data_IF_298067219691
#
_entry.id   IF_298067219691
#
_cell.length_a   1.000
_cell.length_b   1.000
_cell.length_c   1.000
_cell.angle_alpha   90.00
_cell.angle_beta   90.00
_cell.angle_gamma   90.00
#
_symmetry.space_group_name_H-M   'P 1'
#
loop_
_entity.id
_entity.type
_entity.pdbx_description
1 polymer ?
#
# COMPACT_ATOMS: atom_id res chain seq x y z
N UNK A 1 -25.85 28.87 0.35
CA UNK A 1 -25.05 28.36 -0.90
C UNK A 1 -23.82 28.21 -0.89
N UNK A 2 -22.65 28.85 -0.07
CA UNK A 2 -21.40 29.29 -0.36
C UNK A 2 -21.17 27.43 0.21
N UNK A 3 -21.52 27.08 1.29
CA UNK A 3 -21.05 25.59 1.85
C UNK A 3 -20.87 24.84 1.08
N UNK A 4 -21.95 24.59 0.58
CA UNK A 4 -22.96 23.04 -0.53
C UNK A 4 -21.55 23.30 -1.60
N UNK A 5 -20.82 24.92 -2.29
CA UNK A 5 -20.02 24.80 -3.93
C UNK A 5 -18.90 24.30 -2.59
N UNK A 6 -18.26 24.54 -1.38
CA UNK A 6 -17.24 24.20 -1.06
C UNK A 6 -17.09 22.79 -0.57
N UNK A 7 -18.51 22.35 -0.14
CA UNK A 7 -18.57 20.36 -0.33
C UNK A 7 -18.29 19.86 -1.93
N UNK A 8 -18.99 20.36 -2.54
CA UNK A 8 -19.35 19.82 -4.20
C UNK A 8 -17.67 19.86 -4.68
N UNK A 9 -16.98 20.94 -4.92
CA UNK A 9 -15.82 21.14 -5.19
C UNK A 9 -14.88 20.11 -4.65
N UNK A 10 -14.48 19.90 -3.20
CA UNK A 10 -13.87 19.06 -2.55
C UNK A 10 -14.46 17.55 -3.11
N UNK A 11 -15.39 17.09 -3.10
CA UNK A 11 -16.07 15.78 -3.20
C UNK A 11 -15.30 15.63 -5.20
N UNK A 12 -15.81 16.59 -6.16
CA UNK A 12 -14.93 16.72 -7.30
C UNK A 12 -13.66 16.60 -7.36
N UNK A 13 -13.06 16.81 -6.80
CA UNK A 13 -11.51 16.84 -6.50
C UNK A 13 -11.10 15.52 -5.96
N UNK A 14 -12.02 15.16 -4.83
CA UNK A 14 -11.42 13.70 -4.36
C UNK A 14 -11.13 12.94 -5.67
N UNK A 15 -12.45 12.38 -5.98
CA UNK A 15 -12.48 11.85 -7.09
C UNK A 15 -11.65 11.60 -7.92
N UNK A 16 -11.58 13.00 -8.67
CA UNK A 16 -10.17 13.26 -9.27
C UNK A 16 -8.67 12.50 -9.20
N UNK A 17 -8.36 13.17 -7.58
CA UNK A 17 -7.02 12.58 -7.47
C UNK A 17 -7.23 11.19 -7.01
N UNK A 18 -8.14 10.89 -6.15
CA UNK A 18 -7.88 9.68 -5.28
C UNK A 18 -8.23 8.44 -6.15
N UNK A 19 -9.75 8.38 -7.02
CA UNK A 19 -10.23 7.21 -7.44
C UNK A 19 -9.31 7.52 -8.86
N UNK A 20 -9.47 8.38 -9.65
CA UNK A 20 -8.75 8.30 -11.47
C UNK A 20 -7.20 8.38 -11.00
N UNK A 21 -6.45 9.54 -10.53
CA UNK A 21 -5.08 9.60 -10.51
C UNK A 21 -4.17 8.71 -9.88
N UNK A 22 -4.81 8.43 -8.53
CA UNK A 22 -3.67 7.18 -7.91
C UNK A 22 -3.34 6.42 -7.99
N UNK A 23 -4.60 5.38 -8.45
CA UNK A 23 -4.36 4.10 -8.87
C UNK A 23 -3.53 4.19 -10.30
N UNK A 24 -3.69 5.17 -11.39
CA UNK A 24 -2.88 4.47 -12.58
C UNK A 24 -1.60 5.42 -12.23
N UNK A 25 -1.01 6.30 -10.81
CA UNK A 25 0.50 6.29 -10.33
C UNK A 25 0.84 5.15 -9.95
N UNK A 26 0.12 4.49 -9.24
CA UNK A 26 0.78 3.26 -8.13
C UNK A 26 0.71 2.28 -9.05
N UNK A 27 -0.24 2.23 -10.35
CA UNK A 27 -0.12 0.69 -11.17
C UNK A 27 1.22 0.62 -12.20
N UNK A 28 1.39 1.98 -12.49
CA UNK A 28 2.53 2.10 -13.56
C UNK A 28 3.94 1.84 -12.88
N UNK A 29 4.04 2.55 -11.24
CA UNK A 29 5.16 1.84 -10.81
C UNK A 29 5.74 0.80 -10.58
N UNK A 30 4.23 0.04 -10.19
CA UNK A 30 4.35 -1.19 -9.54
C UNK A 30 5.05 -2.06 -10.45
N UNK A 31 4.12 -2.08 -12.10
CA UNK A 31 4.06 -2.89 -13.02
C UNK A 31 5.48 -2.43 -13.97
N UNK A 32 6.70 -1.53 -13.65
CA UNK A 32 6.98 -1.21 -13.85
C UNK A 32 8.54 -2.53 -13.63
N UNK A 33 8.56 -2.88 -12.42
CA UNK A 33 9.41 -4.38 -12.15
C UNK A 33 8.95 -5.35 -13.13
N UNK A 34 7.72 -5.80 -13.22
CA UNK A 34 7.32 -7.23 -13.98
C UNK A 34 7.58 -6.65 -15.66
N UNK A 35 7.58 -5.73 -15.77
CA UNK A 35 7.52 -5.11 -17.85
C UNK A 35 8.91 -5.00 -17.76
N UNK A 36 9.91 -4.64 -16.82
CA UNK A 36 11.34 -4.34 -17.20
C UNK A 36 12.18 -6.16 -17.61
N UNK A 37 11.68 -6.66 -16.63
CA UNK A 37 12.10 -8.08 -16.28
C UNK A 37 11.29 -9.10 -17.70
N UNK A 38 10.35 -8.72 -17.83
CA UNK A 38 9.63 -9.44 -19.36
C UNK A 38 11.02 -8.77 -20.24
N UNK A 39 10.79 -7.74 -20.51
CA UNK A 39 11.64 -7.04 -21.60
C UNK A 39 12.50 -7.31 -21.72
N UNK A 40 13.88 -7.34 -20.64
CA UNK A 40 15.35 -8.09 -20.43
C UNK A 40 14.79 -9.65 -21.34
N UNK A 41 13.88 -10.42 -20.74
CA UNK A 41 14.04 -11.67 -21.33
C UNK A 41 13.86 -11.87 -22.19
N UNK A 42 12.61 -10.93 -23.17
CA UNK A 42 12.49 -10.71 -24.17
C UNK A 42 13.24 -10.67 -25.44
N UNK A 43 14.12 -9.91 -25.01
CA UNK A 43 15.62 -9.29 -25.34
C UNK A 43 16.52 -9.98 -25.52
N UNK A 44 16.90 -10.38 -24.76
CA UNK A 44 17.71 -11.86 -24.58
C UNK A 44 17.66 -12.72 -25.58
N UNK A 45 16.51 -13.21 -25.72
CA UNK A 45 15.80 -14.56 -26.80
C UNK A 45 16.09 -14.01 -28.01
N UNK A 46 15.89 -13.21 -28.56
CA UNK A 46 15.85 -11.78 -30.09
C UNK A 46 17.42 -12.03 -30.16
N UNK A 47 18.56 -12.08 -29.57
CA UNK A 47 19.40 -11.32 -29.25
C UNK A 47 20.73 -11.99 -28.95
N UNK A 48 20.86 -12.80 -28.10
CA UNK A 48 21.96 -14.04 -27.62
C UNK A 48 21.77 -15.48 -28.53
N UNK A 49 22.65 -16.05 -29.19
CA UNK A 49 22.84 -17.44 -29.51
C UNK A 49 22.20 -18.40 -28.21
N UNK A 50 22.17 -17.89 -26.98
CA UNK A 50 23.02 -18.48 -25.70
C UNK A 50 21.41 -18.51 -24.74
N UNK A 51 19.89 -18.28 -24.76
CA UNK A 51 19.04 -17.61 -24.73
C UNK A 51 19.20 -17.74 -23.00
N UNK A 52 19.58 -16.30 -22.13
CA UNK A 52 20.04 -15.93 -20.51
C UNK A 52 18.37 -15.58 -19.94
N UNK A 53 18.33 -15.82 -19.37
CA UNK A 53 16.33 -15.86 -18.32
C UNK A 53 17.03 -14.70 -17.88
N UNK A 54 16.57 -13.49 -17.46
CA UNK A 54 16.65 -12.48 -16.48
C UNK A 54 15.66 -12.49 -15.50
N UNK A 55 15.41 -12.59 -14.11
CA UNK A 55 14.78 -12.59 -13.22
C UNK A 55 15.42 -11.03 -12.67
N UNK A 56 14.24 -9.55 -12.65
CA UNK A 56 14.65 -8.77 -11.50
C UNK A 56 14.58 -8.84 -10.32
N UNK A 57 13.69 -9.85 -10.05
CA UNK A 57 13.77 -10.01 -7.94
C UNK A 57 14.83 -11.30 -8.09
N UNK A 58 15.61 -11.14 -7.58
CA UNK A 58 16.67 -12.81 -7.59
C UNK A 58 16.35 -13.81 -6.09
N UNK A 59 14.92 -14.42 -6.35
CA UNK A 59 14.90 -14.81 -4.91
C UNK A 59 15.69 -16.44 -4.77
N UNK A 60 16.97 -16.39 -4.19
CA UNK A 60 17.88 -17.27 -3.82
C UNK A 60 16.95 -18.50 -3.19
N UNK A 61 16.82 -19.51 -3.67
CA UNK A 61 16.10 -20.23 -3.14
C UNK A 61 17.27 -21.29 -2.42
N UNK A 62 17.00 -21.62 -1.16
CA UNK A 62 18.21 -22.57 -0.47
C UNK A 62 18.08 -24.22 -0.83
N UNK A 63 17.32 -24.65 -1.51
CA UNK A 63 17.84 -26.05 -1.72
C UNK A 63 17.74 -26.22 -2.97
N UNK A 64 17.69 -25.43 -4.23
CA UNK A 64 18.24 -26.01 -5.39
C UNK A 64 19.96 -25.30 -5.70
N UNK A 65 20.29 -25.72 -7.01
CA UNK A 65 21.70 -24.70 -7.14
C UNK A 65 21.05 -23.66 -8.11
N UNK A 66 22.11 -22.96 -8.30
CA UNK A 66 21.64 -21.93 -8.64
C UNK A 66 21.42 -21.62 -10.31
N UNK A 67 21.88 -22.42 -11.03
CA UNK A 67 21.55 -22.75 -12.11
C UNK A 67 20.17 -23.13 -12.94
N UNK A 68 19.71 -24.26 -12.29
CA UNK A 68 18.49 -24.63 -12.77
C UNK A 68 17.28 -23.63 -12.24
N UNK A 69 17.74 -23.04 -11.61
CA UNK A 69 16.79 -21.47 -11.64
C UNK A 69 15.59 -21.18 -13.02
N UNK A 70 16.75 -20.96 -13.99
CA UNK A 70 16.33 -20.82 -15.15
C UNK A 70 15.93 -21.42 -16.36
N UNK A 71 15.77 -23.11 -15.40
CA UNK A 71 15.20 -23.88 -16.72
C UNK A 71 13.53 -23.67 -16.66
N UNK A 72 13.21 -24.34 -18.20
CA UNK A 72 11.90 -24.26 -18.07
C UNK A 72 11.15 -25.82 -17.43
N UNK A 73 10.27 -25.72 -16.84
CA UNK A 73 9.38 -25.13 -16.71
C UNK A 73 9.12 -23.75 -15.52
N UNK A 74 10.50 -24.00 -14.41
CA UNK A 74 10.06 -23.79 -13.40
C UNK A 74 10.39 -21.71 -13.38
N UNK A 75 10.96 -21.50 -14.25
CA UNK A 75 11.41 -19.96 -14.15
C UNK A 75 9.63 -19.85 -14.82
N UNK A 76 8.84 -19.51 -15.23
CA UNK A 76 7.35 -19.64 -15.96
C UNK A 76 6.56 -19.41 -14.54
N UNK A 77 6.40 -20.53 -14.02
CA UNK A 77 5.68 -20.64 -12.76
C UNK A 77 6.09 -19.47 -11.84
N UNK A 78 7.95 -19.41 -11.32
CA UNK A 78 8.23 -18.00 -10.71
C UNK A 78 7.63 -16.77 -11.20
N UNK A 79 7.59 -16.64 -12.56
CA UNK A 79 7.04 -15.10 -13.21
C UNK A 79 5.91 -15.05 -13.50
N UNK A 80 5.15 -16.01 -13.29
CA UNK A 80 3.60 -15.79 -12.81
C UNK A 80 3.19 -16.17 -11.79
N UNK A 81 4.07 -16.68 -10.65
CA UNK A 81 4.07 -15.91 -9.20
C UNK A 81 4.32 -14.54 -8.58
N UNK A 82 5.16 -13.67 -9.38
CA UNK A 82 5.35 -12.34 -9.10
C UNK A 82 4.75 -11.75 -9.79
N UNK A 83 4.28 -11.75 -10.62
CA UNK A 83 3.06 -10.86 -11.41
C UNK A 83 1.67 -11.12 -10.44
N UNK A 84 1.27 -11.89 -10.38
CA UNK A 84 0.58 -12.51 -9.20
C UNK A 84 0.62 -11.47 -7.94
N UNK A 85 2.01 -11.54 -7.13
CA UNK A 85 2.19 -11.08 -6.21
C UNK A 85 2.25 -9.38 -5.47
N UNK A 86 2.51 -9.04 -7.15
CA UNK A 86 2.59 -7.49 -7.89
C UNK A 86 1.15 -7.02 -7.79
N UNK A 87 0.01 -7.46 -8.16
CA UNK A 87 -1.43 -7.67 -8.22
C UNK A 87 -1.59 -7.44 -7.03
N UNK A 88 -1.28 -8.20 -6.21
CA UNK A 88 -1.84 -8.19 -5.04
C UNK A 88 -1.49 -7.00 -4.26
N UNK A 89 0.18 -6.75 -4.35
CA UNK A 89 0.68 -5.30 -3.41
C UNK A 89 -0.14 -3.89 -4.48
N UNK A 90 -0.72 -4.40 -5.87
CA UNK A 90 -1.50 -2.61 -6.47
C UNK A 90 -2.46 -2.52 -5.52
N UNK A 91 -3.39 -3.70 -5.35
CA UNK A 91 -4.90 -3.77 -4.76
C UNK A 91 -4.56 -3.01 -3.14
N UNK A 92 -3.43 -3.76 -2.44
CA UNK A 92 -3.34 -3.59 -1.19
C UNK A 92 -2.81 -2.17 -1.19
N UNK A 93 -2.19 -1.63 -1.69
CA UNK A 93 -1.94 0.11 -2.02
C UNK A 93 -2.47 0.83 -2.40
N UNK A 94 -3.38 0.78 -3.72
CA UNK A 94 -4.80 1.27 -4.01
C UNK A 94 -5.69 1.48 -2.83
N UNK A 95 -5.48 0.22 -2.28
CA UNK A 95 -6.56 0.40 -1.03
C UNK A 95 -6.24 1.28 -0.01
N UNK A 96 -5.52 0.49 0.51
CA UNK A 96 -5.19 1.68 1.71
C UNK A 96 -4.92 3.43 1.31
N UNK A 97 -4.12 3.35 0.16
CA UNK A 97 -3.50 4.46 0.50
C UNK A 97 -4.29 5.52 -0.31
N UNK A 98 -5.68 4.79 -0.73
CA UNK A 98 -6.85 5.60 -1.13
C UNK A 98 -8.14 5.48 0.13
N UNK A 99 -8.30 5.04 0.75
CA UNK A 99 -8.99 4.88 2.04
C UNK A 99 -8.10 6.02 2.91
N UNK A 100 -6.55 6.64 3.28
CA UNK A 100 -6.32 7.26 3.53
C UNK A 100 -6.15 8.70 3.52
N UNK A 101 -6.40 8.49 2.01
CA UNK A 101 -6.35 9.87 0.93
C UNK A 101 -8.04 10.92 1.61
N UNK A 102 -8.57 9.92 1.40
CA UNK A 102 -10.46 10.09 1.28
C UNK A 102 -10.44 10.49 3.03
N UNK A 103 -10.42 9.95 4.09
CA UNK A 103 -10.39 10.20 5.19
C UNK A 103 -9.86 10.99 5.35
N UNK A 104 -8.54 11.60 5.22
CA UNK A 104 -7.87 13.11 5.62
C UNK A 104 -8.58 14.08 4.45
N UNK A 105 -9.29 13.87 3.24
CA UNK A 105 -9.75 14.99 2.66
C UNK A 105 -10.97 15.53 3.55
N UNK A 106 -12.12 14.38 3.78
CA UNK A 106 -13.13 14.25 4.42
C UNK A 106 -12.83 15.07 5.93
N UNK A 107 -11.56 14.91 6.47
CA UNK A 107 -11.46 15.45 7.56
C UNK A 107 -11.12 17.06 7.55
N UNK A 108 -10.65 17.16 6.17
CA UNK A 108 -10.11 19.03 5.87
C UNK A 108 -11.35 19.60 5.73
N UNK A 109 -11.87 18.67 4.88
CA UNK A 109 -13.85 19.16 4.42
C UNK A 109 -14.46 19.54 5.83
N UNK A 110 -14.47 19.05 6.76
CA UNK A 110 -15.11 19.04 7.82
C UNK A 110 -14.56 20.32 8.77
N UNK A 111 -13.15 20.27 8.53
CA UNK A 111 -12.53 21.47 9.56
C UNK A 111 -12.90 22.75 8.60
N UNK A 112 -12.93 23.00 7.44
CA UNK A 112 -13.20 24.02 6.82
C UNK A 112 -14.71 24.06 7.43
N UNK A 113 -15.69 23.43 7.11
CA UNK A 113 -17.04 23.67 7.86
C UNK A 113 -17.26 24.24 8.76
N UNK A 114 -16.36 23.96 10.05
CA UNK A 114 -16.24 24.49 11.05
C UNK A 114 -15.78 25.73 11.53
N UNK A 115 -14.99 25.85 10.82
CA UNK A 115 -14.18 27.44 10.87
C UNK A 115 -15.53 28.47 10.15
N UNK A 116 -16.19 27.79 8.94
CA UNK A 116 -17.08 28.34 8.21
C UNK A 116 -18.59 28.75 9.13
N UNK A 117 -18.96 27.60 10.49
CA UNK A 117 -19.66 27.48 11.20
C UNK A 117 -19.53 28.85 12.04
N UNK A 118 -17.90 28.49 12.75
CA UNK A 118 -17.60 29.32 13.54
C UNK A 118 -17.65 31.18 13.19
N UNK A 119 -17.48 31.40 11.67
CA UNK A 119 -17.45 32.18 10.96
C UNK A 119 -18.97 32.89 10.82
N UNK A 120 -19.93 32.61 10.98
CA UNK A 120 -21.38 32.39 11.02
C UNK A 120 -21.49 32.49 12.04
N UNK A 121 -21.33 32.18 12.54
CA UNK A 121 -21.56 32.75 14.67
C UNK A 121 -21.48 34.08 15.42
N UNK A 122 -19.97 34.14 14.60
CA UNK A 122 -19.34 35.52 15.03
C UNK A 122 -20.47 36.82 14.10
N UNK A 123 -21.00 36.35 13.19
CA UNK A 123 -21.88 37.38 12.68
C UNK A 123 -23.21 37.52 12.69
N UNK A 124 -23.42 36.33 13.69
CA UNK A 124 -24.83 36.64 14.10
C UNK A 124 -24.83 37.75 15.31
N UNK A 125 -25.86 37.79 15.56
CA UNK A 125 -26.53 39.13 16.79
C UNK A 125 -26.96 38.10 17.94
N UNK A 126 -26.57 36.89 18.04
CA UNK A 126 -27.40 36.39 18.68
C UNK A 126 -27.05 35.98 20.15
N UNK A 127 -27.70 35.92 21.03
CA UNK A 127 -27.29 36.00 22.79
C UNK A 127 -26.65 34.76 22.83
N UNK A 128 -27.21 33.75 22.02
CA UNK A 128 -26.65 32.39 22.67
C UNK A 128 -25.26 32.03 21.93
N UNK A 129 -24.26 33.39 21.18
CA UNK A 129 -23.23 32.77 20.66
C UNK A 129 -22.46 32.27 21.44
N UNK A 130 -22.35 32.11 22.66
CA UNK A 130 -21.48 31.35 23.54
C UNK A 130 -22.00 29.86 23.72
N UNK A 131 -23.06 29.67 23.61
CA UNK A 131 -23.25 27.89 23.50
C UNK A 131 -23.05 27.26 22.26
N UNK A 132 -23.35 28.14 20.60
CA UNK A 132 -22.82 28.13 19.45
C UNK A 132 -21.43 27.27 19.43
N UNK A 133 -20.66 28.49 19.79
CA UNK A 133 -19.48 28.19 19.89
C UNK A 133 -18.77 27.25 20.53
N UNK A 134 -19.32 26.77 21.95
CA UNK A 134 -18.57 25.91 22.96
C UNK A 134 -19.04 24.50 21.93
N UNK A 135 -20.32 24.59 21.41
CA UNK A 135 -20.92 23.25 20.36
C UNK A 135 -19.81 22.75 19.28
N UNK A 136 -19.60 23.71 18.77
CA UNK A 136 -18.79 23.84 17.55
C UNK A 136 -17.20 23.48 17.51
N UNK A 137 -16.33 23.78 19.05
CA UNK A 137 -15.49 23.20 19.50
C UNK A 137 -15.21 22.02 20.13
N UNK A 138 -16.27 21.57 20.47
CA UNK A 138 -16.87 20.30 21.30
C UNK A 138 -16.69 18.83 20.27
N UNK A 139 -17.66 19.62 18.87
CA UNK A 139 -17.66 18.61 17.81
C UNK A 139 -16.06 18.81 17.11
N UNK A 140 -15.57 19.80 16.72
CA UNK A 140 -14.28 20.05 16.42
C UNK A 140 -13.21 18.47 17.32
N UNK A 141 -13.07 18.69 18.44
CA UNK A 141 -12.17 17.68 19.60
C UNK A 141 -13.01 16.60 19.54
N UNK A 142 -13.51 16.28 19.28
CA UNK A 142 -14.51 14.80 19.08
C UNK A 142 -13.95 14.46 17.62
N UNK A 143 -13.92 15.17 16.39
CA UNK A 143 -13.74 14.95 15.40
C UNK A 143 -12.53 14.52 15.03
N UNK A 144 -11.05 15.47 15.53
CA UNK A 144 -9.63 15.31 15.45
C UNK A 144 -9.41 14.15 16.65
N UNK A 145 -10.09 13.84 17.70
CA UNK A 145 -9.55 12.69 18.48
C UNK A 145 -10.31 11.16 17.48
N UNK A 146 -10.89 10.88 16.74
CA UNK A 146 -11.62 10.38 15.83
C UNK A 146 -10.45 10.50 14.57
N UNK A 147 -10.20 11.08 14.39
CA UNK A 147 -8.77 11.25 12.90
C UNK A 147 -7.06 10.54 13.13
N UNK A 148 -7.10 11.01 14.42
CA UNK A 148 -5.96 10.58 15.45
C UNK A 148 -6.32 9.07 15.64
N UNK A 149 -7.26 8.57 16.07
CA UNK A 149 -7.24 6.96 16.66
C UNK A 149 -7.34 6.37 15.45
N UNK A 150 -7.86 6.80 14.12
CA UNK A 150 -8.02 6.14 12.73
C UNK A 150 -6.85 6.14 12.24
N UNK A 151 -6.15 7.44 12.06
CA UNK A 151 -4.78 7.78 11.58
C UNK A 151 -3.81 6.36 12.22
N UNK A 152 -3.66 6.41 13.57
CA UNK A 152 -2.59 5.32 14.09
C UNK A 152 -2.93 3.77 13.80
N UNK A 153 -4.80 3.39 14.33
CA UNK A 153 -5.16 2.16 13.59
C UNK A 153 -4.71 1.84 12.79
N UNK A 154 -4.90 2.42 11.36
CA UNK A 154 -4.55 2.56 10.12
C UNK A 154 -2.95 2.37 10.10
N UNK A 155 -1.85 3.05 10.64
CA UNK A 155 -0.65 3.30 10.71
C UNK A 155 0.50 1.58 11.23
N UNK A 156 -0.52 1.41 12.17
CA UNK A 156 -0.01 0.08 12.85
C UNK A 156 -0.47 -1.26 12.34
N UNK A 157 -1.60 -0.96 11.61
CA UNK A 157 -2.19 -2.08 10.94
C UNK A 157 -1.22 -2.52 9.75
N UNK A 158 -0.68 -1.28 8.98
CA UNK A 158 -0.35 -1.65 7.80
C UNK A 158 1.46 -1.81 8.26
N UNK A 159 2.20 -1.27 9.58
CA UNK A 159 3.19 -2.19 9.75
C UNK A 159 2.90 -3.42 10.17
N UNK A 160 2.07 -3.92 10.98
CA UNK A 160 2.16 -5.01 11.48
C UNK A 160 1.60 -5.87 9.86
N UNK A 161 1.05 -5.35 9.41
CA UNK A 161 1.05 -6.22 7.71
C UNK A 161 2.33 -6.53 7.23
N UNK A 162 3.09 -5.48 7.50
CA UNK A 162 4.66 -5.71 6.14
C UNK A 162 5.33 -6.41 7.37
N UNK A 163 5.16 -6.36 8.62
CA UNK A 163 5.76 -7.32 9.54
C UNK A 163 5.83 -8.27 9.74
N UNK A 164 4.09 -9.05 9.50
CA UNK A 164 3.59 -10.30 9.14
C UNK A 164 4.25 -11.04 8.18
N UNK A 165 4.39 -10.28 6.95
CA UNK A 165 4.90 -10.49 5.75
C UNK A 165 6.46 -10.89 5.99
N UNK A 166 7.12 -10.07 6.34
CA UNK A 166 8.66 -10.37 6.32
C UNK A 166 8.84 -11.29 7.62
N UNK A 167 7.97 -11.56 8.34
CA UNK A 167 8.33 -12.19 9.71
C UNK A 167 7.93 -13.88 8.66
N UNK A 168 7.02 -13.69 7.96
CA UNK A 168 7.05 -15.11 7.20
C UNK A 168 8.06 -15.56 6.49
N UNK A 169 8.84 -14.36 5.60
CA UNK A 169 9.85 -14.58 4.89
C UNK A 169 11.01 -14.90 5.65
N UNK A 170 11.39 -14.80 7.19
CA UNK A 170 12.01 -14.72 7.78
C UNK A 170 11.84 -16.12 8.37
N UNK A 171 10.77 -16.66 8.95
CA UNK A 171 10.58 -18.42 10.00
C UNK A 171 10.67 -18.69 8.27
N UNK A 172 10.15 -18.45 7.21
CA UNK A 172 10.60 -19.91 6.42
C UNK A 172 12.14 -19.99 6.08
N UNK A 173 12.93 -18.71 6.10
CA UNK A 173 14.32 -19.19 6.05
C UNK A 173 14.93 -19.64 7.67
N UNK A 174 14.57 -19.33 8.88
CA UNK A 174 14.93 -19.94 9.95
C UNK A 174 14.66 -21.53 9.78
N UNK A 175 13.34 -21.83 9.65
CA UNK A 175 12.80 -23.27 9.68
C UNK A 175 13.73 -24.41 8.17
N UNK A 176 14.32 -23.26 7.30
CA UNK A 176 15.30 -23.96 6.27
C UNK A 176 16.31 -24.10 7.05
N UNK A 177 17.12 -23.23 7.58
CA UNK A 177 18.25 -23.10 8.48
C UNK A 177 18.53 -24.54 8.97
N UNK A 178 17.58 -24.65 9.85
CA UNK A 178 16.86 -25.56 10.86
C UNK A 178 16.32 -27.22 10.26
N UNK A 179 16.11 -27.38 8.90
CA UNK A 179 16.27 -28.63 8.19
C UNK A 179 17.47 -29.08 7.82
N UNK A 180 18.94 -28.32 7.53
CA UNK A 180 19.81 -28.28 6.70
C UNK A 180 20.79 -28.76 7.80
N UNK A 181 20.48 -28.49 9.11
CA UNK A 181 21.31 -28.84 10.32
C UNK A 181 21.00 -30.11 10.51
N UNK A 182 19.93 -30.75 10.63
CA UNK A 182 19.55 -32.05 10.45
C UNK A 182 20.33 -32.96 9.62
N UNK A 183 20.21 -32.33 8.78
CA UNK A 183 20.23 -33.86 7.32
C UNK A 183 21.75 -33.53 7.62
N UNK A 184 22.19 -32.56 8.08
CA UNK A 184 24.42 -33.66 8.51
C UNK A 184 23.53 -33.87 9.38
N UNK A 185 23.73 -34.27 10.92
CA UNK A 185 23.73 -35.10 11.67
C UNK A 185 23.70 -36.50 11.37
N UNK A 186 22.68 -36.80 10.38
CA UNK A 186 22.24 -38.33 10.00
C UNK A 186 22.84 -38.68 8.82
N UNK A 187 24.48 -38.02 8.77
CA UNK A 187 25.20 -38.39 7.50
C UNK A 187 26.63 -38.73 8.28
N UNK A 188 26.48 -37.98 9.51
CA UNK A 188 28.21 -38.21 10.27
C UNK A 188 27.62 -39.69 11.77
N UNK A 189 26.20 -40.24 11.34
CA UNK A 189 25.70 -41.00 12.21
C UNK A 189 25.64 -42.54 11.32
N UNK A 190 26.55 -42.72 10.41
CA UNK A 190 26.13 -43.89 9.18
C UNK A 190 27.71 -43.96 8.67
#
# INVERSE_FOLDING_TARGET
MELQQVALQSIKNNVFYVEKLWPYVVSTGTLTFPIIGATFTLLSYLTQEEPKKYMVHDLNLPFRPADERFESPYFECMFVYMVWAALICIFNYISYDGFFGMACLHACLKMRLYCKKLELTFRSDDDNKYSHLVKVIEEQQKMFRYVTHFFLLIFNFSIDFILLLNWRGVKTRINMQKSRSRGKWNFISN
#
